data_IF_463295414506
#
_entry.id   IF_463295414506
#
_cell.length_a   1.000
_cell.length_b   1.000
_cell.length_c   1.000
_cell.angle_alpha   90.00
_cell.angle_beta   90.00
_cell.angle_gamma   90.00
#
_symmetry.space_group_name_H-M   'P 1'
#
loop_
_entity.id
_entity.type
_entity.pdbx_description
1 polymer ?
#
# COMPACT_ATOMS: atom_id res chain seq x y z
N UNK A 1 6.08 18.08 -5.81
CA UNK A 1 5.13 17.45 -5.73
C UNK A 1 4.67 16.32 -6.74
N UNK A 2 5.14 16.24 -8.22
CA UNK A 2 5.23 14.78 -8.69
C UNK A 2 5.65 14.06 -8.63
N UNK A 3 7.27 14.12 -7.76
CA UNK A 3 7.61 12.99 -6.94
C UNK A 3 6.96 12.57 -5.92
N UNK A 4 6.20 13.23 -4.76
CA UNK A 4 5.51 12.99 -3.36
C UNK A 4 4.36 12.14 -4.01
N UNK A 5 3.62 12.86 -5.03
CA UNK A 5 2.61 11.88 -5.74
C UNK A 5 2.96 10.50 -6.15
N UNK A 6 4.36 10.10 -6.71
CA UNK A 6 4.68 8.97 -7.54
C UNK A 6 5.37 8.06 -6.03
N UNK A 7 6.06 8.68 -5.53
CA UNK A 7 6.32 7.95 -3.97
C UNK A 7 5.43 7.49 -3.00
N UNK A 8 3.92 8.37 -3.25
CA UNK A 8 2.66 7.56 -2.20
C UNK A 8 2.23 6.48 -3.24
N UNK A 9 2.20 6.68 -4.67
CA UNK A 9 1.52 5.55 -5.22
C UNK A 9 2.60 4.76 -5.11
N UNK A 10 4.04 4.60 -5.57
CA UNK A 10 5.10 3.51 -5.45
C UNK A 10 5.11 2.88 -4.07
N UNK A 11 5.21 3.38 -2.49
CA UNK A 11 4.59 2.97 -1.29
C UNK A 11 3.74 2.08 -1.11
N UNK A 12 2.70 2.39 -2.09
CA UNK A 12 1.26 1.40 -2.19
C UNK A 12 1.70 0.38 -2.71
N UNK A 13 2.32 0.24 -3.46
CA UNK A 13 2.24 -0.76 -4.57
C UNK A 13 3.27 -1.59 -3.86
N UNK A 14 4.29 -1.27 -3.26
CA UNK A 14 5.22 -1.93 -2.26
C UNK A 14 4.21 -2.76 -1.28
N UNK A 15 3.95 -2.11 -0.37
CA UNK A 15 3.07 -2.47 0.67
C UNK A 15 1.68 -3.42 -0.31
N UNK A 16 1.03 -3.55 -1.17
CA UNK A 16 0.53 -4.26 -1.86
C UNK A 16 0.49 -5.69 -2.52
N UNK A 17 1.79 -5.33 -2.54
CA UNK A 17 2.72 -6.47 -3.20
C UNK A 17 3.37 -7.28 -2.31
N UNK A 18 3.82 -6.62 -1.21
CA UNK A 18 4.32 -7.40 -0.09
C UNK A 18 3.31 -8.41 0.93
N UNK A 19 1.97 -7.63 1.36
CA UNK A 19 0.81 -8.47 1.59
C UNK A 19 0.26 -9.63 0.68
N UNK A 20 0.28 -8.97 -0.50
CA UNK A 20 -0.36 -10.08 -1.71
C UNK A 20 0.93 -11.42 -1.85
N UNK A 21 2.49 -11.43 -1.72
CA UNK A 21 3.39 -12.25 -1.62
C UNK A 21 3.12 -13.15 -0.30
N UNK A 22 3.06 -12.30 1.12
CA UNK A 22 2.82 -13.20 2.33
C UNK A 22 1.58 -13.52 2.63
N UNK A 23 0.81 -13.39 1.96
CA UNK A 23 -0.50 -14.21 1.83
C UNK A 23 -0.29 -15.76 1.15
N UNK A 24 -0.06 -15.41 0.27
CA UNK A 24 0.47 -16.73 -0.80
C UNK A 24 1.51 -17.40 -0.20
N UNK A 25 2.62 -17.12 0.22
CA UNK A 25 3.56 -18.01 0.94
C UNK A 25 2.56 -18.47 2.33
N UNK A 26 1.68 -17.95 3.45
CA UNK A 26 1.41 -18.42 3.93
C UNK A 26 0.05 -19.30 4.12
N UNK A 27 -0.49 -18.84 2.44
CA UNK A 27 -1.42 -20.22 2.37
C UNK A 27 -0.57 -21.60 1.82
N UNK A 28 0.77 -21.24 1.53
CA UNK A 28 1.20 -22.60 0.87
C UNK A 28 2.12 -23.09 2.40
N UNK A 29 2.21 -22.48 3.24
CA UNK A 29 2.97 -22.78 4.61
C UNK A 29 1.66 -23.70 5.59
N UNK A 30 0.51 -23.41 5.00
CA UNK A 30 -0.95 -23.97 6.09
C UNK A 30 -0.95 -25.39 4.80
N UNK A 31 -0.92 -25.07 3.90
CA UNK A 31 -1.10 -26.27 3.03
C UNK A 31 -0.26 -27.52 3.33
N UNK A 32 1.26 -27.24 3.50
CA UNK A 32 2.24 -28.30 3.52
C UNK A 32 1.81 -28.76 5.24
N UNK A 33 1.78 -27.75 5.94
CA UNK A 33 1.56 -27.99 7.18
C UNK A 33 -0.16 -28.86 7.79
N UNK A 34 -0.89 -28.90 6.90
CA UNK A 34 -1.97 -29.98 7.25
C UNK A 34 -1.93 -31.15 6.71
N UNK A 35 -0.49 -31.50 6.36
CA UNK A 35 0.18 -33.10 5.95
C UNK A 35 0.64 -33.43 7.19
N UNK A 36 1.12 -32.97 8.06
CA UNK A 36 1.76 -33.03 9.37
C UNK A 36 0.84 -32.71 10.67
N UNK A 37 0.48 -33.15 11.16
CA UNK A 37 -0.58 -32.74 12.56
C UNK A 37 0.59 -32.47 13.67
N UNK A 38 1.47 -31.44 13.38
CA UNK A 38 2.82 -30.92 14.43
C UNK A 38 1.81 -29.20 14.93
N UNK A 39 1.84 -29.29 15.92
CA UNK A 39 1.88 -27.87 16.30
C UNK A 39 2.42 -26.58 15.65
N UNK A 40 1.85 -25.65 15.12
CA UNK A 40 2.48 -24.47 14.17
C UNK A 40 2.90 -23.88 15.25
N UNK A 41 4.32 -23.11 15.20
CA UNK A 41 4.81 -22.69 15.48
C UNK A 41 4.39 -21.68 15.81
N UNK A 42 4.21 -21.27 16.96
CA UNK A 42 3.24 -19.47 17.60
C UNK A 42 3.19 -18.14 17.08
N UNK A 43 4.94 -17.98 16.32
CA UNK A 43 4.74 -16.85 15.59
C UNK A 43 4.47 -17.38 14.22
N UNK A 44 4.66 -18.65 13.33
CA UNK A 44 3.50 -18.47 12.61
C UNK A 44 2.59 -18.47 12.35
N UNK A 45 1.67 -19.11 13.23
CA UNK A 45 0.56 -18.73 14.06
C UNK A 45 -0.40 -17.24 13.60
N UNK A 46 0.52 -16.20 14.39
CA UNK A 46 0.16 -14.50 14.26
C UNK A 46 0.48 -14.23 13.02
N UNK A 47 1.48 -14.48 12.20
CA UNK A 47 1.49 -14.11 10.79
C UNK A 47 0.56 -14.72 10.09
N UNK A 48 0.05 -15.98 10.22
CA UNK A 48 -1.36 -16.22 9.75
C UNK A 48 -2.45 -15.45 10.05
N UNK A 49 -2.63 -15.40 11.27
CA UNK A 49 -4.24 -14.57 11.74
C UNK A 49 -4.15 -13.08 11.00
N UNK A 50 -2.89 -12.43 10.96
CA UNK A 50 -2.67 -11.17 10.62
C UNK A 50 -3.04 -11.12 9.16
N UNK A 51 -1.60 -11.72 8.01
CA UNK A 51 -1.61 -11.47 6.51
C UNK A 51 -2.94 -12.33 5.96
N UNK A 52 -3.59 -13.67 6.88
CA UNK A 52 -4.66 -14.08 5.69
C UNK A 52 -5.60 -14.02 6.52
N UNK A 53 -6.18 -14.29 7.49
CA UNK A 53 -7.44 -13.94 8.39
C UNK A 53 -8.03 -12.56 8.41
N UNK A 54 -7.08 -11.47 8.64
CA UNK A 54 -6.78 -10.49 8.75
C UNK A 54 -6.60 -9.53 7.53
N UNK A 55 -6.35 -10.22 6.63
CA UNK A 55 -5.78 -9.60 5.27
C UNK A 55 -6.61 -8.70 4.54
N UNK A 56 -7.52 -8.72 4.61
CA UNK A 56 -8.50 -7.15 4.39
C UNK A 56 -8.61 -6.11 5.15
N UNK A 57 -8.58 -6.40 6.32
CA UNK A 57 -8.00 -5.23 7.14
C UNK A 57 -6.66 -4.38 6.88
N UNK A 58 -5.59 -5.14 6.73
CA UNK A 58 -4.43 -5.04 6.26
C UNK A 58 -4.42 -4.16 4.64
N UNK A 59 -5.21 -4.70 3.65
CA UNK A 59 -5.33 -4.27 2.67
C UNK A 59 -6.00 -2.85 2.92
N UNK A 60 -7.35 -2.94 3.11
CA UNK A 60 -8.19 -1.41 3.56
C UNK A 60 -7.08 -0.40 4.18
N UNK A 61 -6.18 -0.45 5.74
CA UNK A 61 -5.13 -0.14 5.82
C UNK A 61 -4.37 0.79 4.85
N UNK A 62 -3.65 0.04 3.65
CA UNK A 62 -2.87 0.11 3.30
C UNK A 62 -3.45 1.23 1.62
N UNK A 63 -4.42 1.10 1.73
CA UNK A 63 -5.36 2.15 1.20
C UNK A 63 -5.37 3.58 1.60
N UNK A 64 -6.38 3.47 2.71
CA UNK A 64 -6.91 4.42 3.62
C UNK A 64 -5.27 5.12 3.71
N UNK A 65 -4.50 4.99 3.99
CA UNK A 65 -2.63 4.97 4.17
C UNK A 65 -2.12 5.93 2.86
N UNK A 66 -2.81 5.27 1.32
CA UNK A 66 -2.53 5.87 0.31
C UNK A 66 -3.29 7.19 0.10
N UNK A 67 -4.34 6.91 0.43
CA UNK A 67 -5.57 8.10 0.27
C UNK A 67 -5.00 9.43 1.12
N UNK A 68 -4.33 9.48 2.48
CA UNK A 68 -4.36 10.24 3.30
C UNK A 68 -2.65 10.58 2.91
N UNK A 69 -1.88 9.93 2.48
CA UNK A 69 -0.70 10.14 1.57
C UNK A 69 -1.37 11.35 0.29
N UNK A 70 -2.02 11.22 -0.55
CA UNK A 70 -2.56 11.92 -1.59
C UNK A 70 -3.00 13.28 -0.99
N UNK A 71 -3.80 13.12 0.53
CA UNK A 71 -4.17 14.73 0.47
C UNK A 71 -3.66 15.44 1.46
N UNK A 72 -2.04 14.94 1.67
CA UNK A 72 -1.01 15.34 2.12
C UNK A 72 -0.52 15.84 1.29
N UNK A 73 -0.49 15.36 -0.14
CA UNK A 73 0.33 16.09 -1.15
C UNK A 73 -0.82 16.95 -2.03
N UNK A 74 -2.19 16.86 -1.75
CA UNK A 74 -3.06 18.03 -2.38
C UNK A 74 -2.96 19.41 -1.33
N UNK A 75 -2.56 19.37 0.20
CA UNK A 75 -2.74 19.88 1.03
C UNK A 75 -1.67 21.11 0.80
N UNK A 76 -0.59 20.50 0.68
CA UNK A 76 1.17 20.88 0.26
C UNK A 76 1.51 21.66 -1.10
N UNK A 77 0.52 21.14 -2.29
CA UNK A 77 -0.13 21.31 -3.48
C UNK A 77 -0.21 23.16 -3.21
N UNK A 78 -1.37 23.12 -2.09
CA UNK A 78 -1.72 24.46 -2.19
C UNK A 78 -1.17 25.59 -0.88
N UNK A 79 -0.11 25.13 -0.63
CA UNK A 79 0.94 26.17 0.05
C UNK A 79 0.53 25.80 1.68
N UNK A 80 -0.65 24.86 2.04
CA UNK A 80 -0.85 24.52 3.45
C UNK A 80 -0.16 23.92 4.33
N UNK A 81 0.73 22.99 3.99
CA UNK A 81 1.13 22.15 4.37
C UNK A 81 2.59 22.04 4.10
N UNK A 82 3.59 21.64 4.62
CA UNK A 82 5.14 20.98 4.00
C UNK A 82 5.04 20.08 3.51
N UNK A 83 5.34 19.72 2.56
CA UNK A 83 5.62 18.42 1.60
C UNK A 83 6.48 17.19 2.27
N UNK A 84 7.61 17.69 3.48
CA UNK A 84 8.03 16.76 4.24
C UNK A 84 6.67 15.46 4.69
N UNK A 85 5.70 15.69 5.72
CA UNK A 85 4.69 15.08 5.69
C UNK A 85 4.11 14.02 4.25
N UNK A 86 4.04 14.24 3.44
CA UNK A 86 3.81 13.84 2.53
C UNK A 86 5.00 12.40 2.34
N UNK A 87 6.25 12.90 2.72
CA UNK A 87 7.62 12.13 2.26
C UNK A 87 7.65 11.10 3.60
N UNK A 88 7.60 12.03 4.73
CA UNK A 88 7.24 10.63 5.85
C UNK A 88 6.22 9.76 5.72
N UNK A 89 5.11 9.74 5.61
CA UNK A 89 4.15 8.54 5.07
C UNK A 89 4.33 7.81 4.06
N UNK A 90 5.02 8.34 2.91
CA UNK A 90 5.31 7.16 2.08
C UNK A 90 6.30 6.43 2.50
N UNK A 91 7.49 6.80 3.08
CA UNK A 91 8.64 6.10 3.90
C UNK A 91 8.01 5.47 4.49
N UNK A 92 7.18 5.84 5.75
CA UNK A 92 6.64 4.59 7.03
C UNK A 92 5.84 3.58 6.31
N UNK A 93 5.32 3.74 5.36
CA UNK A 93 4.34 2.61 4.82
C UNK A 93 5.13 1.68 3.98
N UNK A 94 6.44 2.44 3.37
CA UNK A 94 7.70 1.23 2.94
C UNK A 94 8.03 0.72 3.57
N UNK A 95 8.38 1.74 4.71
CA UNK A 95 9.33 0.22 5.66
C UNK A 95 8.30 -0.48 6.71
N UNK A 96 7.37 -0.22 6.94
CA UNK A 96 6.25 -1.36 7.33
C UNK A 96 6.07 -2.40 6.47
N UNK A 97 5.60 -1.71 5.21
CA UNK A 97 5.94 -3.46 4.70
C UNK A 97 7.24 -4.26 4.85
N UNK A 98 8.28 -3.56 4.61
CA UNK A 98 9.60 -4.21 4.75
C UNK A 98 9.52 -4.72 5.61
N UNK A 99 9.18 -4.58 7.05
CA UNK A 99 9.29 -5.44 8.14
C UNK A 99 8.33 -6.52 8.02
N UNK A 100 6.87 -5.88 7.58
CA UNK A 100 6.38 -7.26 7.53
C UNK A 100 6.85 -8.73 6.13
N UNK A 101 7.26 -8.13 5.49
CA UNK A 101 7.63 -9.27 4.83
C UNK A 101 8.89 -9.87 5.21
N UNK A 102 9.98 -9.21 6.22
CA UNK A 102 10.80 -9.83 6.72
C UNK A 102 10.32 -11.01 7.85
N UNK A 103 9.21 -10.58 8.80
CA UNK A 103 8.42 -11.36 9.38
C UNK A 103 7.59 -12.82 8.74
N UNK A 104 7.42 -12.31 7.44
CA UNK A 104 6.61 -13.47 6.80
C UNK A 104 7.72 -14.53 6.22
N UNK A 105 8.98 -13.50 5.52
CA UNK A 105 10.64 -14.94 5.03
C UNK A 105 10.33 -15.77 6.44
N UNK A 106 10.60 -14.98 7.56
CA UNK A 106 11.39 -15.54 8.85
C UNK A 106 10.19 -16.47 9.63
N UNK A 107 9.23 -16.40 9.16
CA UNK A 107 7.94 -17.54 9.55
C UNK A 107 8.29 -18.52 8.66
N UNK A 108 8.60 -18.51 7.17
CA UNK A 108 8.18 -19.53 6.55
C UNK A 108 10.30 -20.21 6.34
N UNK A 109 10.53 -19.48 6.93
CA UNK A 109 12.34 -20.37 6.94
C UNK A 109 11.75 -21.34 8.58
N UNK A 110 11.08 -20.89 9.86
CA UNK A 110 11.15 -21.50 10.89
C UNK A 110 10.71 -23.33 10.77
N UNK A 111 9.81 -23.74 9.88
CA UNK A 111 9.91 -25.09 9.31
C UNK A 111 10.99 -25.36 8.72
N UNK A 112 12.48 -25.69 8.63
CA UNK A 112 13.03 -27.07 8.53
C UNK A 112 12.05 -27.73 9.08
N UNK A 113 11.90 -28.99 8.05
CA UNK A 113 10.79 -30.22 8.28
C UNK A 113 9.27 -30.04 7.39
N UNK A 114 9.47 -30.30 6.63
CA UNK A 114 8.94 -31.51 5.87
C UNK A 114 8.37 -31.31 4.28
N UNK A 115 8.06 -32.15 3.44
CA UNK A 115 7.88 -32.19 2.39
C UNK A 115 6.11 -32.79 1.80
N UNK A 116 5.64 -31.49 0.58
CA UNK A 116 4.56 -32.09 0.25
C UNK A 116 3.15 -32.54 0.76
N UNK A 117 2.30 -31.64 0.26
CA UNK A 117 0.93 -32.25 -0.57
C UNK A 117 0.00 -32.83 0.04
N UNK A 118 -1.19 -31.93 0.75
CA UNK A 118 -2.70 -32.38 0.66
C UNK A 118 -3.57 -31.10 1.26
N UNK A 119 -4.40 -31.01 -0.20
CA UNK A 119 -5.07 -30.14 -0.12
C UNK A 119 -6.41 -29.83 1.03
N UNK A 120 -6.22 -28.31 1.71
CA UNK A 120 -7.02 -28.04 2.93
C UNK A 120 -8.34 -27.44 2.23
N UNK A 121 -9.91 -27.69 2.51
CA UNK A 121 -10.47 -26.16 1.76
C UNK A 121 -10.69 -25.04 2.94
N UNK A 122 -9.76 -23.82 1.73
CA UNK A 122 -9.68 -22.58 2.84
C UNK A 122 -11.06 -22.29 2.54
N UNK A 123 -10.77 -21.22 3.88
CA UNK A 123 -12.40 -21.09 4.99
C UNK A 123 -12.40 -19.66 3.99
N UNK A 124 -13.98 -19.36 4.13
CA UNK A 124 -14.40 -18.18 3.88
C UNK A 124 -13.68 -16.91 3.58
N UNK A 125 -13.12 -16.73 5.00
CA UNK A 125 -12.29 -16.01 5.48
C UNK A 125 -10.95 -15.55 4.54
N UNK A 126 -10.48 -16.37 4.44
CA UNK A 126 -8.95 -16.65 3.15
C UNK A 126 -9.43 -16.66 1.62
N UNK A 127 -10.48 -17.32 1.23
CA UNK A 127 -11.10 -16.78 -0.06
C UNK A 127 -11.36 -15.37 -0.15
N UNK A 128 -12.08 -14.21 0.66
CA UNK A 128 -12.54 -13.41 0.93
C UNK A 128 -11.00 -12.39 0.96
N UNK A 129 -10.31 -12.65 1.83
CA UNK A 129 -8.83 -12.11 1.92
C UNK A 129 -8.20 -12.11 0.43
N UNK A 130 -8.22 -13.56 -0.08
CA UNK A 130 -7.74 -13.71 -1.57
C UNK A 130 -8.08 -12.81 -2.46
N UNK A 131 -9.81 -12.48 -2.43
CA UNK A 131 -10.20 -11.29 -3.41
C UNK A 131 -9.87 -9.97 -3.07
N UNK A 132 -9.43 -9.44 -1.59
CA UNK A 132 -9.79 -8.48 -1.74
C UNK A 132 -8.47 -7.33 -2.22
N UNK A 133 -7.54 -8.18 -2.34
CA UNK A 133 -6.46 -8.08 -2.46
C UNK A 133 -6.23 -7.43 -4.56
N UNK A 134 -6.37 -8.37 -5.23
CA UNK A 134 -6.68 -6.96 -6.44
C UNK A 134 -8.15 -6.19 -6.81
N UNK A 135 -8.84 -6.37 -5.80
CA UNK A 135 -10.15 -5.24 -5.51
C UNK A 135 -9.54 -3.93 -5.25
N UNK A 136 -8.98 -4.10 -3.78
CA UNK A 136 -8.00 -2.66 -3.23
C UNK A 136 -7.02 -2.40 -4.03
N UNK A 137 -6.37 -3.11 -4.76
CA UNK A 137 -5.19 -2.64 -5.64
C UNK A 137 -5.90 -1.76 -6.83
N UNK A 138 -6.96 -2.60 -7.27
CA UNK A 138 -7.93 -1.61 -8.88
C UNK A 138 -8.09 -0.85 -8.05
N UNK A 139 -8.78 -0.12 -7.31
CA UNK A 139 -9.34 0.73 -6.34
C UNK A 139 -8.67 1.76 -6.09
N UNK A 140 -7.43 1.21 -6.07
CA UNK A 140 -5.67 2.13 -5.29
C UNK A 140 -5.70 2.55 -6.54
N UNK A 141 -5.19 2.06 -7.92
CA UNK A 141 -4.51 2.50 -9.30
C UNK A 141 -5.70 3.44 -9.88
N UNK A 142 -7.04 3.11 -10.08
CA UNK A 142 -7.80 4.10 -10.08
C UNK A 142 -7.91 6.17 -9.52
N UNK A 143 -7.88 5.78 -8.04
CA UNK A 143 -8.00 6.53 -7.08
C UNK A 143 -6.73 7.61 -7.51
N UNK A 144 -5.34 6.93 -7.57
CA UNK A 144 -3.95 7.47 -7.73
C UNK A 144 -4.25 7.98 -9.00
N UNK A 145 -4.53 7.65 -10.28
CA UNK A 145 -4.57 8.10 -11.79
C UNK A 145 -5.26 9.27 -11.91
N UNK A 146 -6.57 9.03 -11.10
CA UNK A 146 -8.17 10.75 -10.62
C UNK A 146 -7.27 11.45 -10.26
N UNK A 147 -6.33 11.25 -9.16
CA UNK A 147 -5.36 12.26 -8.74
C UNK A 147 -4.52 13.05 -9.32
N UNK A 148 -3.81 12.48 -10.14
CA UNK A 148 -3.03 12.75 -10.68
C UNK A 148 -3.58 13.51 -12.07
N UNK A 149 -4.59 12.92 -12.76
CA UNK A 149 -5.45 14.05 -14.05
C UNK A 149 -6.07 14.71 -13.18
N UNK A 150 -6.79 14.89 -12.03
CA UNK A 150 -6.94 16.04 -10.91
C UNK A 150 -5.73 17.37 -10.96
N UNK A 151 -4.71 17.19 -10.20
CA UNK A 151 -3.73 17.68 -10.41
C UNK A 151 -3.04 18.92 -11.73
N UNK A 152 -3.43 17.57 -12.74
CA UNK A 152 -2.56 17.97 -14.47
C UNK A 152 -3.69 18.82 -14.60
N UNK A 153 -5.15 18.79 -14.44
CA UNK A 153 -5.98 19.63 -15.22
C UNK A 153 -5.91 21.02 -13.91
N UNK A 154 -5.78 21.21 -12.77
CA UNK A 154 -5.49 22.38 -11.61
C UNK A 154 -4.18 22.88 -12.54
N UNK A 155 -3.18 22.55 -12.59
CA UNK A 155 -1.95 23.18 -13.27
C UNK A 155 -2.01 23.59 -14.38
N UNK A 156 -2.88 22.83 -15.68
CA UNK A 156 -3.30 23.40 -16.47
C UNK A 156 -4.43 24.67 -16.49
N UNK A 157 -5.07 24.59 -15.64
CA UNK A 157 -6.11 25.90 -15.49
C UNK A 157 -5.25 27.07 -15.01
N UNK A 158 -3.97 26.91 -14.30
CA UNK A 158 -3.15 27.89 -13.97
C UNK A 158 -2.28 28.32 -14.49
N UNK A 159 -2.22 27.57 -15.64
CA UNK A 159 -1.45 27.78 -16.96
C UNK A 159 -2.14 29.03 -17.86
N UNK A 160 -3.26 28.82 -18.14
CA UNK A 160 -4.41 29.03 -18.88
C UNK A 160 -4.46 30.52 -18.07
N UNK A 161 -5.00 30.66 -17.19
CA UNK A 161 -4.92 32.00 -16.78
C UNK A 161 -3.28 32.48 -16.39
N UNK A 162 -2.77 33.10 -17.48
CA UNK A 162 -1.59 33.98 -18.09
C UNK A 162 -1.36 35.18 -16.86
N UNK A 163 -0.19 35.12 -16.86
CA UNK A 163 0.06 36.96 -16.16
C UNK A 163 -0.50 37.45 -16.18
N UNK A 164 -1.72 38.24 -15.69
CA UNK A 164 -2.76 39.43 -16.12
C UNK A 164 -1.91 40.79 -15.79
N UNK A 165 -1.99 41.82 -16.98
CA UNK A 165 -1.47 42.74 -17.19
C UNK A 165 -0.71 43.61 -15.82
N UNK A 166 -1.84 43.58 -15.05
CA UNK A 166 -2.24 44.42 -13.34
C UNK A 166 -0.80 43.46 -12.59
N UNK A 167 -0.20 42.57 -12.91
CA UNK A 167 1.12 42.24 -12.11
C UNK A 167 2.64 42.78 -12.95
N UNK A 168 2.45 42.53 -14.43
CA UNK A 168 3.38 43.97 -14.95
C UNK A 168 3.69 45.49 -14.47
N UNK A 169 2.24 45.84 -14.20
CA UNK A 169 2.24 47.15 -13.72
C UNK A 169 3.16 47.36 -12.01
N UNK A 170 2.51 46.11 -11.33
CA UNK A 170 3.19 46.20 -10.04
C UNK A 170 5.22 46.37 -10.12
N UNK A 171 5.63 45.61 -10.87
CA UNK A 171 6.58 45.53 -10.86
C UNK A 171 7.51 46.17 -11.30
N UNK A 172 7.02 47.50 -12.41
CA UNK A 172 7.49 48.63 -12.71
C UNK A 172 7.76 49.75 -12.06
N UNK A 173 6.60 49.70 -10.86
CA UNK A 173 6.82 50.66 -9.72
C UNK A 173 7.50 50.86 -8.48
N UNK A 174 8.79 49.39 -8.70
CA UNK A 174 9.74 49.89 -7.53
C UNK A 174 11.22 49.79 -8.29
#
# INVERSE_FOLDING_TARGET
>A
MGLALACAGLAYLVWALVAGISREVMQELIRSAFAHPGKMPDLTRVVKIFFVDAGIAIDLVGLGWMAASLVLVALSSRQRISISWAWTCAIVQAFLAALGSVLVSYSAYLPFFMPAAGASDATVMEKVSALSLPVTLALAVLVWLAFLLFLLAERAKVNRRGPTMRDGLKTMYR
#
